data_IF_997338436921
#
_entry.id   IF_997338436921
#
_cell.length_a   1.000
_cell.length_b   1.000
_cell.length_c   1.000
_cell.angle_alpha   90.00
_cell.angle_beta   90.00
_cell.angle_gamma   90.00
#
_symmetry.space_group_name_H-M   'P 1'
#
loop_
_entity.id
_entity.type
_entity.pdbx_description
1 polymer ?
#
# COMPACT_ATOMS: atom_id res chain seq x y z
N UNK A 1 28.86 -7.02 -38.61
CA UNK A 1 28.06 -5.83 -37.89
C UNK A 1 27.34 -5.06 -38.97
N UNK A 2 26.43 -5.36 -39.67
CA UNK A 2 25.48 -5.12 -40.08
C UNK A 2 24.42 -3.86 -39.32
N UNK A 3 24.40 -2.62 -38.94
CA UNK A 3 23.34 -1.98 -38.49
C UNK A 3 21.63 -2.38 -39.17
N UNK A 4 21.13 -2.98 -38.90
CA UNK A 4 20.25 -3.49 -39.58
C UNK A 4 19.07 -2.25 -39.24
N UNK A 5 18.75 -1.06 -40.38
CA UNK A 5 17.81 -0.34 -39.75
C UNK A 5 16.83 -0.73 -39.61
N UNK A 6 15.95 -0.49 -38.49
CA UNK A 6 14.30 -0.87 -38.51
C UNK A 6 14.07 0.37 -38.87
N UNK A 7 13.66 0.54 -39.80
CA UNK A 7 12.08 1.19 -40.43
C UNK A 7 11.22 0.88 -39.22
N UNK A 8 11.11 1.97 -38.54
CA UNK A 8 10.07 1.85 -37.29
C UNK A 8 8.89 3.02 -38.27
N UNK A 9 9.11 2.74 -39.56
CA UNK A 9 8.06 4.10 -40.49
C UNK A 9 6.82 3.65 -40.25
N UNK A 10 5.96 2.74 -39.45
CA UNK A 10 4.46 3.16 -39.00
C UNK A 10 4.26 4.61 -38.26
N UNK A 11 3.40 5.10 -39.29
CA UNK A 11 2.84 6.33 -39.09
C UNK A 11 2.82 6.46 -37.08
N UNK A 12 3.47 6.45 -36.08
CA UNK A 12 3.45 6.10 -34.75
C UNK A 12 3.23 7.62 -34.29
N UNK A 13 1.92 8.00 -33.57
CA UNK A 13 1.14 7.22 -32.49
C UNK A 13 -0.18 7.52 -34.21
N UNK A 14 -0.91 6.23 -33.66
CA UNK A 14 -2.64 7.01 -34.55
C UNK A 14 -2.87 7.74 -34.23
N UNK A 15 -3.17 8.64 -35.22
CA UNK A 15 -4.35 9.29 -35.54
C UNK A 15 -5.46 9.67 -34.46
N UNK A 16 -5.98 8.74 -33.74
CA UNK A 16 -7.44 7.96 -33.26
C UNK A 16 -6.82 8.01 -31.66
N UNK A 17 -5.50 7.30 -31.10
CA UNK A 17 -5.05 7.40 -30.28
C UNK A 17 -4.10 9.09 -29.93
N UNK A 18 -3.68 9.53 -30.82
CA UNK A 18 -3.69 10.63 -30.29
C UNK A 18 -4.35 11.66 -29.99
N UNK A 19 -5.74 11.80 -30.57
CA UNK A 19 -7.05 12.73 -30.27
C UNK A 19 -7.51 12.22 -29.03
N UNK A 20 -7.45 10.74 -29.04
CA UNK A 20 -7.80 10.45 -27.22
C UNK A 20 -7.26 10.99 -26.62
N UNK A 21 -5.85 11.24 -26.55
CA UNK A 21 -4.83 11.59 -25.54
C UNK A 21 -4.68 13.21 -25.56
N UNK A 22 -5.23 14.25 -26.48
CA UNK A 22 -5.43 14.96 -26.71
C UNK A 22 -6.62 15.89 -25.50
N UNK A 23 -7.81 14.74 -26.12
CA UNK A 23 -8.66 15.26 -25.35
C UNK A 23 -8.95 14.85 -23.78
N UNK A 24 -7.83 13.86 -23.60
CA UNK A 24 -7.69 13.70 -22.13
C UNK A 24 -7.20 14.54 -21.22
N UNK A 25 -6.00 15.19 -22.00
CA UNK A 25 -5.01 16.25 -21.71
C UNK A 25 -5.76 16.96 -21.27
N UNK A 26 -7.05 17.95 -22.63
CA UNK A 26 -7.21 19.25 -22.08
C UNK A 26 -7.94 18.52 -21.57
N UNK A 27 -9.36 17.59 -20.94
CA UNK A 27 -9.84 17.30 -19.83
C UNK A 27 -9.53 17.30 -18.32
N UNK A 28 -8.03 16.87 -18.38
CA UNK A 28 -7.11 17.00 -17.17
C UNK A 28 -6.93 18.57 -16.84
N UNK A 29 -6.59 19.29 -18.00
CA UNK A 29 -6.25 20.80 -18.14
C UNK A 29 -7.98 21.34 -17.08
N UNK A 30 -8.65 20.85 -17.78
CA UNK A 30 -10.10 21.66 -17.16
C UNK A 30 -10.50 21.29 -15.44
N UNK A 31 -10.02 20.24 -15.32
CA UNK A 31 -10.48 19.55 -13.76
C UNK A 31 -9.26 20.55 -12.82
N UNK A 32 -8.45 20.62 -13.67
CA UNK A 32 -7.06 21.52 -12.42
C UNK A 32 -7.65 23.10 -12.55
N UNK A 33 -7.91 23.88 -13.67
CA UNK A 33 -8.50 24.92 -13.98
C UNK A 33 -9.75 24.95 -12.48
N UNK A 34 -10.50 23.83 -12.78
CA UNK A 34 -11.58 24.11 -11.92
C UNK A 34 -11.30 24.26 -10.62
N UNK A 35 -10.74 23.05 -10.21
CA UNK A 35 -10.63 22.73 -8.63
C UNK A 35 -9.40 23.50 -7.96
N UNK A 36 -8.30 23.68 -8.63
CA UNK A 36 -7.34 24.54 -8.20
C UNK A 36 -6.97 25.60 -8.59
N UNK A 37 -7.41 26.17 -9.70
CA UNK A 37 -7.45 27.81 -10.06
C UNK A 37 -6.13 27.65 -11.33
N UNK A 38 -5.27 26.04 -11.53
CA UNK A 38 -4.58 26.16 -12.76
C UNK A 38 -4.69 26.25 -13.82
N UNK A 39 -3.75 27.59 -14.59
CA UNK A 39 -3.92 27.58 -16.16
C UNK A 39 -2.54 27.31 -16.87
N UNK A 40 -1.60 26.17 -16.21
CA UNK A 40 -0.42 25.98 -16.89
C UNK A 40 -0.70 25.21 -18.21
N UNK A 41 0.02 25.90 -19.46
CA UNK A 41 0.15 25.52 -20.66
C UNK A 41 0.27 23.65 -20.60
N UNK A 42 -0.44 23.27 -21.87
CA UNK A 42 -0.57 21.79 -21.83
C UNK A 42 -0.40 21.76 -23.55
N UNK A 43 0.32 20.36 -23.87
CA UNK A 43 0.51 19.97 -25.30
C UNK A 43 0.81 18.47 -24.85
N UNK A 44 0.47 17.82 -26.61
CA UNK A 44 1.26 16.22 -26.68
C UNK A 44 2.61 16.22 -27.71
N UNK A 45 3.38 15.85 -27.38
CA UNK A 45 4.43 15.70 -28.06
C UNK A 45 5.21 14.36 -28.11
N UNK A 46 5.57 13.82 -29.46
CA UNK A 46 5.55 12.67 -30.29
C UNK A 46 7.32 12.87 -30.08
N UNK A 47 7.91 11.70 -29.33
CA UNK A 47 9.32 12.00 -29.02
C UNK A 47 9.56 10.58 -28.46
N UNK A 48 11.11 10.21 -29.42
CA UNK A 48 11.77 8.67 -29.15
C UNK A 48 10.64 7.30 -28.72
N UNK A 49 9.93 7.34 -29.58
CA UNK A 49 8.96 6.35 -30.07
C UNK A 49 7.61 6.46 -28.60
N UNK A 50 7.30 7.53 -28.04
CA UNK A 50 6.34 7.64 -27.09
C UNK A 50 5.38 8.89 -27.70
N UNK A 51 4.67 9.02 -26.92
CA UNK A 51 3.72 10.07 -27.07
C UNK A 51 3.67 10.70 -25.98
N UNK A 52 3.87 11.63 -25.21
CA UNK A 52 4.01 12.43 -24.07
C UNK A 52 3.29 13.55 -24.26
N UNK A 53 2.31 13.57 -22.78
CA UNK A 53 1.29 14.56 -22.47
C UNK A 53 2.30 15.31 -21.25
N UNK A 54 2.24 16.97 -21.81
CA UNK A 54 2.96 17.90 -20.92
C UNK A 54 2.26 18.90 -20.22
N UNK A 55 2.18 18.97 -18.74
CA UNK A 55 1.28 20.15 -18.33
C UNK A 55 2.11 21.03 -17.34
N UNK A 56 2.58 21.66 -17.96
CA UNK A 56 3.30 22.87 -17.12
C UNK A 56 4.79 22.09 -16.84
N UNK A 57 5.35 21.69 -15.81
CA UNK A 57 6.76 21.66 -16.20
C UNK A 57 6.66 19.75 -16.15
N UNK A 58 4.93 19.25 -15.95
CA UNK A 58 5.02 17.20 -15.39
C UNK A 58 5.08 16.86 -17.29
N UNK A 59 5.63 15.94 -17.38
CA UNK A 59 5.77 15.23 -18.37
C UNK A 59 5.53 13.84 -18.53
N UNK A 60 4.29 13.05 -18.74
CA UNK A 60 4.27 11.69 -18.62
C UNK A 60 3.69 11.24 -20.04
N UNK A 61 4.56 9.92 -20.42
CA UNK A 61 4.47 9.02 -21.27
C UNK A 61 2.82 8.13 -21.60
N UNK A 62 2.13 8.01 -22.27
CA UNK A 62 1.13 8.14 -22.58
C UNK A 62 0.89 6.95 -23.71
N UNK A 63 1.49 6.89 -24.55
CA UNK A 63 1.68 5.83 -25.23
C UNK A 63 2.81 5.40 -25.84
N UNK A 64 3.06 4.15 -26.16
CA UNK A 64 4.39 3.57 -26.82
C UNK A 64 4.66 2.27 -26.23
N UNK A 65 6.19 2.28 -26.04
CA UNK A 65 6.33 0.49 -25.65
C UNK A 65 6.14 0.34 -24.01
N UNK A 66 6.58 1.30 -23.04
CA UNK A 66 6.43 1.18 -21.94
C UNK A 66 5.72 2.97 -21.54
N UNK A 67 4.24 3.24 -21.56
CA UNK A 67 3.64 4.55 -21.30
C UNK A 67 3.85 4.25 -19.60
N UNK A 68 3.56 5.47 -18.87
CA UNK A 68 3.69 5.72 -17.52
C UNK A 68 2.23 5.27 -17.21
N UNK A 69 1.04 6.12 -18.10
CA UNK A 69 -0.49 5.75 -17.49
C UNK A 69 -1.11 4.86 -18.72
N UNK A 70 -1.92 4.26 -18.68
CA UNK A 70 -2.38 3.10 -19.44
C UNK A 70 -4.03 3.81 -20.21
N UNK A 71 -4.75 4.87 -18.99
CA UNK A 71 -5.97 5.58 -19.22
C UNK A 71 -5.98 7.11 -18.84
N UNK A 72 -7.21 8.00 -19.59
CA UNK A 72 -7.19 8.67 -19.27
C UNK A 72 -7.50 9.38 -18.18
N UNK A 73 -7.91 8.58 -17.16
CA UNK A 73 -8.16 9.25 -14.89
C UNK A 73 -6.46 9.07 -14.75
N UNK A 74 -5.90 7.82 -15.19
CA UNK A 74 -4.27 7.86 -14.73
C UNK A 74 -3.06 9.39 -14.98
N UNK A 75 -3.62 9.67 -16.35
CA UNK A 75 -3.11 10.88 -16.59
C UNK A 75 -3.31 11.97 -15.97
N UNK A 76 -4.90 12.05 -15.44
CA UNK A 76 -5.30 13.50 -14.96
C UNK A 76 -4.78 13.13 -13.00
N UNK A 77 -4.53 11.61 -12.45
CA UNK A 77 -4.21 11.40 -10.91
C UNK A 77 -2.85 11.76 -11.25
N UNK A 78 -2.04 11.29 -12.53
CA UNK A 78 -0.52 11.59 -12.48
C UNK A 78 -0.11 13.37 -12.49
N UNK A 79 -1.24 14.11 -13.04
CA UNK A 79 -1.10 15.51 -13.14
C UNK A 79 -1.39 16.19 -12.02
N UNK A 80 -2.57 15.74 -11.51
CA UNK A 80 -3.03 16.42 -10.18
C UNK A 80 -1.96 16.10 -8.85
N UNK A 81 -1.54 14.73 -9.33
CA UNK A 81 -0.31 14.59 -8.19
C UNK A 81 0.96 15.16 -8.18
N UNK A 82 1.38 15.92 -9.06
CA UNK A 82 2.28 16.58 -9.59
C UNK A 82 2.20 18.03 -9.19
N UNK A 83 1.06 18.34 -9.78
CA UNK A 83 0.60 19.56 -9.35
C UNK A 83 0.17 20.12 -7.58
N UNK A 84 -0.19 19.05 -7.23
CA UNK A 84 -0.19 18.80 -5.54
C UNK A 84 0.71 19.25 -4.91
N UNK A 85 1.97 18.70 -5.23
CA UNK A 85 3.39 19.04 -4.59
C UNK A 85 4.63 19.99 -5.01
N UNK A 86 4.70 20.49 -6.52
CA UNK A 86 5.40 21.16 -7.21
C UNK A 86 4.76 22.67 -7.02
N UNK A 87 3.99 22.89 -7.39
CA UNK A 87 3.50 24.34 -7.46
C UNK A 87 3.26 25.05 -6.47
N UNK A 88 3.03 26.30 -6.20
CA UNK A 88 2.86 27.22 -5.81
C UNK A 88 0.74 27.81 -5.35
N UNK A 89 0.47 27.07 -6.41
CA UNK A 89 -0.70 26.80 -5.95
C UNK A 89 -0.81 25.71 -4.60
N UNK A 90 0.13 25.41 -3.90
CA UNK A 90 -0.34 24.91 -2.47
C UNK A 90 -0.18 23.16 -2.08
N UNK A 91 1.07 22.73 -1.60
CA UNK A 91 1.15 21.92 -0.62
C UNK A 91 -0.09 21.96 0.29
N UNK A 92 -1.02 21.23 0.46
CA UNK A 92 -1.77 21.18 1.91
C UNK A 92 -3.13 21.28 1.28
N UNK A 93 -3.81 21.85 0.21
CA UNK A 93 -4.94 22.08 -0.42
C UNK A 93 -6.09 20.78 -0.06
N UNK A 94 -6.46 20.38 0.83
CA UNK A 94 -7.68 18.93 0.72
C UNK A 94 -8.50 19.40 -0.33
N UNK A 95 -8.86 19.16 -1.80
CA UNK A 95 -9.97 19.51 -2.68
C UNK A 95 -11.33 18.46 -2.09
N UNK A 96 -12.16 19.25 -2.56
CA UNK A 96 -13.53 18.47 -2.78
C UNK A 96 -14.19 17.00 -2.40
N UNK A 97 -13.29 16.52 -3.71
CA UNK A 97 -13.28 15.24 -4.04
C UNK A 97 -12.58 14.51 -2.71
N UNK A 98 -11.55 14.99 -2.34
CA UNK A 98 -10.71 14.26 -1.41
C UNK A 98 -11.92 14.10 -0.15
N UNK A 99 -12.30 15.20 0.51
CA UNK A 99 -13.27 15.20 1.60
C UNK A 99 -14.53 14.50 1.33
N UNK A 100 -14.78 14.30 0.17
CA UNK A 100 -15.61 13.26 0.10
C UNK A 100 -14.93 11.95 -0.10
N UNK A 101 -13.58 11.51 -0.42
CA UNK A 101 -13.34 10.07 -0.90
C UNK A 101 -12.74 9.90 1.16
N UNK A 102 -12.86 10.80 1.88
CA UNK A 102 -12.19 10.51 3.45
C UNK A 102 -13.57 10.26 4.02
N UNK A 103 -14.59 11.17 3.69
CA UNK A 103 -15.77 10.85 3.92
C UNK A 103 -16.28 9.46 3.81
N UNK A 104 -16.55 9.07 2.59
CA UNK A 104 -16.47 7.30 2.09
C UNK A 104 -15.80 6.66 2.93
N UNK A 105 -14.70 7.17 3.18
CA UNK A 105 -13.56 5.81 4.02
C UNK A 105 -14.37 6.12 5.22
N UNK A 106 -14.00 7.17 5.94
CA UNK A 106 -15.03 7.46 7.31
C UNK A 106 -15.99 6.55 7.76
N UNK A 107 -16.98 5.86 6.69
CA UNK A 107 -18.34 4.94 6.96
C UNK A 107 -17.55 3.79 6.48
N UNK A 108 -16.68 3.36 6.25
CA UNK A 108 -16.49 2.02 6.03
C UNK A 108 -15.32 1.53 7.41
N UNK A 109 -14.87 2.69 8.31
CA UNK A 109 -14.13 2.53 9.67
C UNK A 109 -14.73 1.45 10.76
N UNK A 110 -15.92 1.93 10.51
CA UNK A 110 -16.87 0.94 11.96
C UNK A 110 -16.96 -0.74 10.87
N UNK A 111 -17.09 -1.18 10.05
CA UNK A 111 -17.12 -1.99 9.20
C UNK A 111 -15.50 -3.08 9.37
N UNK A 112 -14.65 -2.41 9.01
CA UNK A 112 -12.77 -2.37 8.90
C UNK A 112 -12.27 -3.01 10.16
N UNK A 113 -13.11 -1.95 11.34
CA UNK A 113 -12.53 -2.35 12.79
C UNK A 113 -13.13 -3.67 13.29
N UNK A 114 -14.95 -3.92 13.18
CA UNK A 114 -15.25 -5.31 13.56
C UNK A 114 -14.73 -6.24 13.32
N UNK A 115 -14.21 -5.96 11.91
CA UNK A 115 -13.50 -7.43 11.10
C UNK A 115 -12.49 -7.69 11.70
N UNK A 116 -11.38 -6.54 12.31
CA UNK A 116 -9.84 -7.11 12.80
C UNK A 116 -10.28 -7.36 14.36
N UNK A 117 -11.19 -7.17 14.83
CA UNK A 117 -11.78 -7.20 16.39
C UNK A 117 -11.49 -8.84 16.98
N UNK A 118 -11.65 -9.63 16.44
CA UNK A 118 -12.05 -11.10 16.54
C UNK A 118 -10.61 -11.48 15.71
N UNK A 119 -10.17 -10.94 14.55
CA UNK A 119 -8.75 -12.00 14.04
C UNK A 119 -7.68 -11.37 15.11
N UNK A 120 -7.49 -9.98 15.81
CA UNK A 120 -6.69 -10.06 16.72
C UNK A 120 -6.89 -10.74 17.96
N UNK A 121 -8.34 -10.34 18.62
CA UNK A 121 -8.52 -11.86 19.47
C UNK A 121 -7.90 -13.34 19.60
N UNK A 122 -8.26 -13.58 18.32
CA UNK A 122 -7.52 -14.99 17.88
C UNK A 122 -6.06 -15.12 18.20
N UNK A 123 -5.48 -13.94 16.94
CA UNK A 123 -3.42 -14.20 17.15
C UNK A 123 -3.48 -13.66 18.53
N UNK A 124 -3.64 -12.52 19.34
CA UNK A 124 -3.22 -12.40 20.83
C UNK A 124 -3.33 -13.22 22.25
N UNK A 125 -4.52 -14.83 21.36
CA UNK A 125 -5.12 -15.45 22.46
C UNK A 125 -3.90 -16.36 22.68
N UNK A 126 -2.79 -16.60 21.65
CA UNK A 126 -1.76 -17.75 21.33
C UNK A 126 -0.60 -16.92 22.07
N UNK A 127 -0.49 -15.60 22.28
CA UNK A 127 0.46 -14.85 22.92
C UNK A 127 0.15 -15.00 24.41
N UNK A 128 -1.27 -14.72 24.61
CA UNK A 128 -1.29 -14.83 26.18
C UNK A 128 -1.53 -16.44 27.10
N UNK A 129 -1.94 -16.93 26.28
CA UNK A 129 -1.83 -18.78 26.44
C UNK A 129 -0.46 -19.49 26.62
N UNK A 130 0.76 -18.58 25.57
CA UNK A 130 1.81 -19.52 25.67
C UNK A 130 3.11 -18.48 26.40
N UNK A 131 3.20 -17.41 26.57
CA UNK A 131 3.86 -16.29 26.81
C UNK A 131 3.70 -15.72 28.32
N UNK A 132 2.30 -15.71 28.95
CA UNK A 132 2.08 -15.08 29.81
C UNK A 132 1.76 -13.49 29.91
N UNK A 133 2.35 -13.14 29.00
CA UNK A 133 2.69 -11.70 28.26
C UNK A 133 0.64 -10.85 28.50
N UNK A 134 0.18 -10.16 29.49
CA UNK A 134 -1.15 -9.62 29.25
C UNK A 134 -0.50 -8.12 28.50
N UNK A 135 -0.67 -8.32 27.17
CA UNK A 135 -0.90 -7.27 26.06
C UNK A 135 -1.50 -5.95 26.29
N UNK A 136 -2.71 -5.95 26.74
CA UNK A 136 -3.69 -4.71 27.07
C UNK A 136 -3.62 -4.83 25.38
N UNK A 137 -4.58 -4.98 24.77
CA UNK A 137 -4.56 -4.63 23.36
C UNK A 137 -5.89 -4.06 23.32
N UNK A 138 -6.21 -3.10 21.98
CA UNK A 138 -7.33 -3.28 21.71
C UNK A 138 -7.04 -2.60 20.08
N UNK A 139 -8.34 -2.30 19.06
CA UNK A 139 -8.38 -2.20 17.54
C UNK A 139 -8.78 -0.53 17.72
N UNK A 140 -8.19 0.21 17.30
CA UNK A 140 -8.66 1.64 17.39
C UNK A 140 -8.54 2.20 15.63
N UNK A 141 -9.25 3.50 15.66
CA UNK A 141 -8.97 4.76 14.75
C UNK A 141 -8.01 5.67 14.73
N UNK A 142 -7.14 5.73 14.33
CA UNK A 142 -6.02 6.91 14.00
C UNK A 142 -6.35 7.61 13.09
N UNK A 143 -7.35 9.17 13.53
CA UNK A 143 -7.21 9.99 12.70
C UNK A 143 -5.72 10.98 12.68
N UNK A 144 -4.73 10.67 12.19
CA UNK A 144 -3.20 11.55 11.99
C UNK A 144 -3.95 12.62 11.17
N UNK A 145 -4.53 13.52 12.09
CA UNK A 145 -3.97 15.23 11.19
C UNK A 145 -2.76 14.99 11.06
N UNK A 146 -2.32 14.24 10.35
CA UNK A 146 -0.09 14.76 9.73
C UNK A 146 -0.36 16.09 9.49
N UNK A 147 0.45 16.40 10.34
CA UNK A 147 0.70 17.81 10.51
C UNK A 147 1.53 18.15 8.98
N UNK A 148 1.35 18.64 8.33
CA UNK A 148 1.16 19.00 6.83
C UNK A 148 3.06 20.20 6.64
N UNK A 149 3.99 19.16 7.34
CA UNK A 149 5.36 19.87 7.50
C UNK A 149 5.79 19.75 6.21
N UNK A 150 6.01 20.81 5.72
CA UNK A 150 6.20 20.99 4.20
C UNK A 150 7.36 20.05 4.21
N UNK A 151 8.05 19.14 3.38
CA UNK A 151 8.89 18.13 3.06
C UNK A 151 9.90 18.98 3.71
N UNK A 152 10.87 18.64 4.49
CA UNK A 152 11.61 19.40 5.46
C UNK A 152 12.78 19.32 3.62
N UNK A 153 13.89 20.50 3.66
CA UNK A 153 14.25 20.80 2.55
C UNK A 153 14.98 19.72 1.86
N UNK A 154 14.12 19.29 0.69
CA UNK A 154 14.70 17.51 -0.06
C UNK A 154 16.40 18.01 -0.46
N UNK A 155 17.44 17.55 0.24
CA UNK A 155 18.69 17.44 -0.53
C UNK A 155 18.91 17.57 -1.53
N UNK A 156 19.72 18.49 -2.59
CA UNK A 156 19.89 18.44 -3.48
C UNK A 156 21.16 18.26 -3.80
N UNK A 157 21.70 16.97 -4.11
CA UNK A 157 22.96 16.36 -4.49
C UNK A 157 22.19 15.05 -3.93
N UNK A 158 22.17 14.36 -4.99
CA UNK A 158 22.23 12.87 -5.76
C UNK A 158 22.95 12.20 -5.06
N UNK A 159 22.89 11.18 -3.63
CA UNK A 159 23.48 9.61 -4.02
C UNK A 159 22.88 9.19 -3.08
N UNK A 160 21.44 8.08 -3.95
CA UNK A 160 20.90 6.55 -3.32
C UNK A 160 21.67 5.83 -3.24
N UNK A 161 21.60 5.28 -2.30
CA UNK A 161 22.39 4.43 -1.29
C UNK A 161 21.94 2.83 -1.78
N UNK A 162 20.61 2.75 -2.20
CA UNK A 162 19.77 1.44 -2.28
C UNK A 162 19.48 1.35 -3.38
N UNK A 163 19.50 1.88 -4.14
CA UNK A 163 18.85 1.64 -5.89
C UNK A 163 17.76 1.36 -6.17
N UNK A 164 16.66 1.18 -5.03
CA UNK A 164 15.08 1.53 -5.50
C UNK A 164 14.90 2.92 -5.73
N UNK A 165 14.33 3.12 -6.81
CA UNK A 165 13.67 4.07 -7.54
C UNK A 165 12.84 4.87 -6.22
N UNK A 166 12.81 5.98 -5.92
CA UNK A 166 12.34 7.10 -5.29
C UNK A 166 10.74 6.83 -5.20
N UNK A 167 9.96 6.60 -3.82
CA UNK A 167 9.36 6.52 -3.90
C UNK A 167 8.33 7.90 -4.37
N UNK A 168 7.54 7.61 -5.16
CA UNK A 168 7.23 9.20 -5.25
C UNK A 168 6.45 9.40 -4.49
N UNK A 169 6.17 10.61 -3.69
CA UNK A 169 5.06 11.09 -2.63
C UNK A 169 4.02 10.76 -3.13
N UNK A 170 3.24 10.06 -3.40
CA UNK A 170 1.97 9.84 -3.25
C UNK A 170 1.21 10.85 -2.24
N UNK A 171 0.54 11.91 -2.81
CA UNK A 171 -0.68 12.48 -1.85
C UNK A 171 -1.06 11.93 -0.42
N UNK A 172 -0.49 11.68 0.68
CA UNK A 172 -1.04 10.92 1.67
C UNK A 172 -2.17 12.08 2.37
N UNK A 173 -3.46 12.22 1.40
CA UNK A 173 -4.53 12.45 2.36
C UNK A 173 -4.46 11.57 3.63
N UNK A 174 -4.70 12.08 4.74
CA UNK A 174 -5.14 11.62 6.02
C UNK A 174 -5.46 10.95 6.25
N UNK A 175 -6.36 9.88 5.39
CA UNK A 175 -6.72 8.96 5.74
C UNK A 175 -7.31 8.20 7.00
N UNK A 176 -8.06 8.18 7.84
CA UNK A 176 -7.68 7.27 8.80
C UNK A 176 -7.30 6.37 9.09
N UNK A 177 -6.49 5.51 9.98
CA UNK A 177 -6.07 4.01 9.60
C UNK A 177 -6.62 3.49 11.03
N UNK A 178 -7.03 2.38 10.71
CA UNK A 178 -7.46 1.16 11.81
C UNK A 178 -6.12 0.31 11.96
N UNK A 179 -5.96 0.46 13.86
CA UNK A 179 -4.57 0.23 14.39
C UNK A 179 -4.87 -0.65 15.45
N UNK A 180 -3.78 -1.90 15.57
CA UNK A 180 -3.56 -2.69 16.34
C UNK A 180 -2.92 -1.62 17.70
N UNK A 181 -3.07 -1.50 18.99
CA UNK A 181 -2.48 -1.19 19.77
C UNK A 181 -2.32 -2.04 20.95
N UNK A 182 -1.01 -2.28 21.49
CA UNK A 182 -0.62 -2.80 22.93
C UNK A 182 -0.05 -1.30 23.29
N UNK A 183 0.54 -2.33 24.72
CA UNK A 183 1.23 -1.05 25.90
C UNK A 183 2.75 -0.58 25.08
N UNK A 184 2.92 -1.28 24.25
CA UNK A 184 4.55 -0.92 24.25
C UNK A 184 4.86 -1.05 22.33
N UNK A 185 3.48 -1.07 21.23
CA UNK A 185 3.45 -1.33 20.26
C UNK A 185 1.88 -0.76 20.06
N UNK A 186 2.81 0.38 18.29
CA UNK A 186 1.13 0.19 17.41
C UNK A 186 1.46 -0.18 16.25
N UNK A 187 0.24 -0.73 15.57
CA UNK A 187 0.23 -1.31 13.88
C UNK A 187 -0.72 -0.88 13.20
N UNK A 188 -0.36 -0.78 12.07
CA UNK A 188 -1.38 -0.47 10.92
C UNK A 188 -1.88 -1.25 10.69
N UNK A 189 -3.38 -0.99 10.27
CA UNK A 189 -3.76 -2.77 10.15
C UNK A 189 -4.29 -2.65 8.77
N UNK A 190 -4.20 -3.10 7.20
CA UNK A 190 -4.19 -2.65 6.16
C UNK A 190 -6.30 -3.23 5.95
N UNK A 191 -6.74 -2.76 5.13
CA UNK A 191 -7.84 -3.20 4.38
C UNK A 191 -7.90 -4.79 3.59
N UNK A 192 -8.29 -5.81 4.54
CA UNK A 192 -8.76 -7.09 4.02
C UNK A 192 -10.33 -8.01 4.03
N UNK A 193 -9.99 -8.84 3.05
CA UNK A 193 -11.57 -9.11 3.20
C UNK A 193 -11.35 -10.62 3.53
N UNK A 194 -10.73 -11.66 3.69
CA UNK A 194 -10.26 -12.81 3.72
C UNK A 194 -9.79 -12.75 5.37
N UNK A 195 -10.67 -13.26 6.44
CA UNK A 195 -9.92 -13.22 7.95
C UNK A 195 -8.89 -14.37 7.72
N UNK A 196 -8.75 -15.27 7.58
CA UNK A 196 -7.43 -16.09 7.61
C UNK A 196 -6.44 -15.57 6.96
N UNK A 197 -6.52 -14.77 6.00
CA UNK A 197 -4.89 -14.45 5.62
C UNK A 197 -4.98 -13.24 6.34
N UNK A 198 -6.02 -12.14 6.56
CA UNK A 198 -5.64 -11.52 8.05
C UNK A 198 -5.20 -11.96 9.62
N UNK A 199 -5.56 -12.70 9.75
CA UNK A 199 -5.04 -13.66 10.91
C UNK A 199 -3.62 -13.97 10.26
N UNK A 200 -2.60 -14.89 9.12
CA UNK A 200 -1.49 -14.79 9.23
C UNK A 200 -1.04 -13.50 8.88
N UNK A 201 -1.31 -12.47 8.12
CA UNK A 201 -0.80 -11.71 8.50
C UNK A 201 -0.10 -10.79 9.22
N UNK A 202 -1.44 -10.75 10.25
CA UNK A 202 -1.31 -10.21 11.88
C UNK A 202 -0.23 -11.30 12.75
N UNK A 203 -0.47 -12.27 12.80
CA UNK A 203 0.32 -13.34 13.47
C UNK A 203 1.73 -13.34 13.14
N UNK A 204 2.22 -12.90 11.70
CA UNK A 204 3.60 -12.51 11.04
C UNK A 204 3.97 -11.71 12.26
N UNK A 205 3.41 -10.66 11.96
CA UNK A 205 3.68 -9.43 12.18
C UNK A 205 3.87 -9.30 14.06
N UNK A 206 2.84 -10.04 14.87
CA UNK A 206 3.22 -10.27 16.24
C UNK A 206 4.21 -10.90 16.48
N UNK A 207 4.27 -12.14 15.92
CA UNK A 207 5.41 -13.41 15.93
C UNK A 207 6.81 -12.24 16.17
N UNK A 208 7.36 -11.22 15.12
CA UNK A 208 8.46 -10.68 15.48
C UNK A 208 8.70 -10.43 16.64
N UNK A 209 7.17 -9.07 16.67
CA UNK A 209 7.23 -8.28 18.05
C UNK A 209 7.61 -9.07 19.66
N UNK A 210 7.16 -10.16 19.52
CA UNK A 210 7.33 -11.63 20.62
C UNK A 210 8.56 -12.09 20.66
N UNK A 211 8.94 -12.37 19.51
CA UNK A 211 10.33 -12.79 19.43
C UNK A 211 11.37 -11.93 19.93
N UNK A 212 11.16 -10.29 19.60
CA UNK A 212 11.98 -9.27 20.32
C UNK A 212 11.87 -9.22 21.54
N UNK A 213 11.02 -9.47 21.93
CA UNK A 213 10.65 -9.57 23.75
C UNK A 213 10.94 -10.75 24.46
N UNK A 214 10.77 -11.66 24.13
CA UNK A 214 11.12 -12.83 24.50
C UNK A 214 12.98 -13.68 24.62
N UNK A 215 13.18 -12.47 23.10
CA UNK A 215 14.64 -12.94 22.70
C UNK A 215 15.04 -14.51 22.69
N UNK A 216 13.49 -15.64 22.10
CA UNK A 216 13.70 -16.64 21.57
C UNK A 216 12.70 -16.65 21.06
N UNK A 217 12.60 -18.12 20.19
CA UNK A 217 11.85 -18.75 19.64
C UNK A 217 10.14 -18.47 19.77
N UNK A 218 9.30 -17.95 19.15
CA UNK A 218 8.05 -18.34 19.59
C UNK A 218 6.96 -18.43 18.71
N UNK A 219 5.94 -18.58 17.92
CA UNK A 219 5.73 -19.73 19.05
C UNK A 219 6.78 -20.96 19.13
N UNK A 220 7.27 -21.33 20.20
CA UNK A 220 8.07 -22.93 20.26
C UNK A 220 7.89 -23.76 19.14
N UNK A 221 8.89 -24.08 18.35
CA UNK A 221 8.10 -25.85 17.55
C UNK A 221 8.27 -27.03 19.08
N UNK A 222 7.82 -27.71 19.07
CA UNK A 222 7.72 -28.69 19.93
C UNK A 222 8.34 -30.00 19.90
N UNK A 223 9.39 -29.79 18.83
CA UNK A 223 10.17 -30.88 18.13
C UNK A 223 11.29 -30.17 18.20
N UNK A 224 12.02 -29.13 17.62
CA UNK A 224 13.59 -28.50 16.81
C UNK A 224 13.32 -27.15 17.51
N UNK A 225 14.54 -26.26 17.87
CA UNK A 225 15.09 -25.35 18.74
C UNK A 225 14.74 -23.98 17.28
N UNK A 226 13.52 -23.65 16.88
CA UNK A 226 13.31 -22.68 15.78
C UNK A 226 11.96 -22.31 16.01
N UNK A 227 11.48 -21.34 15.83
CA UNK A 227 9.87 -21.18 15.83
C UNK A 227 8.93 -21.51 15.18
N UNK A 228 7.78 -21.84 15.34
CA UNK A 228 6.72 -21.98 14.21
C UNK A 228 6.77 -20.56 13.10
N UNK A 229 6.43 -20.93 11.49
CA UNK A 229 5.87 -19.96 10.91
C UNK A 229 4.59 -20.33 10.67
N UNK A 230 4.32 -18.83 10.22
CA UNK A 230 3.03 -18.89 9.87
C UNK A 230 2.80 -19.10 8.15
N UNK A 231 1.22 -19.50 8.39
CA UNK A 231 1.33 -20.75 6.74
C UNK A 231 -0.35 -20.45 6.84
N UNK A 232 -0.95 -20.62 5.72
CA UNK A 232 -2.46 -21.06 5.10
C UNK A 232 -2.36 -22.59 4.30
N UNK A 233 -3.29 -23.08 5.12
CA UNK A 233 -3.51 -24.81 4.85
C UNK A 233 -4.29 -24.90 3.62
N UNK A 234 -4.62 -26.34 2.83
CA UNK A 234 -4.61 -25.97 1.28
C UNK A 234 -5.97 -25.87 1.70
N UNK A 235 -6.93 -26.36 2.59
CA UNK A 235 -8.29 -25.82 3.16
C UNK A 235 -8.66 -24.25 3.29
N UNK A 236 -7.20 -23.30 3.36
CA UNK A 236 -7.59 -21.70 3.55
C UNK A 236 -7.69 -21.56 5.07
N UNK A 237 -7.30 -22.56 6.32
CA UNK A 237 -7.38 -22.33 7.34
C UNK A 237 -5.79 -21.20 8.03
N UNK A 238 -5.68 -20.68 8.46
CA UNK A 238 -4.16 -19.82 9.32
C UNK A 238 -4.11 -20.98 10.17
N UNK A 239 -2.71 -21.23 9.91
CA UNK A 239 -2.06 -21.89 10.95
C UNK A 239 -0.54 -21.25 11.36
N UNK A 240 0.36 -22.40 12.70
CA UNK A 240 1.43 -21.95 12.53
C UNK A 240 1.92 -23.41 12.75
N UNK A 241 2.98 -23.94 11.53
CA UNK A 241 3.65 -24.96 11.13
C UNK A 241 5.10 -24.52 11.68
N UNK A 242 5.50 -25.91 11.53
CA UNK A 242 6.93 -26.46 11.70
C UNK A 242 7.42 -26.17 10.44
N UNK A 243 8.59 -25.72 10.39
CA UNK A 243 9.06 -25.29 8.99
C UNK A 243 10.16 -26.58 8.47
N UNK A 244 10.28 -27.92 9.32
CA UNK A 244 11.16 -29.10 9.09
C UNK A 244 10.06 -30.39 8.97
N UNK A 245 8.74 -30.16 9.42
CA UNK A 245 8.08 -30.93 9.87
C UNK A 245 6.34 -30.78 9.51
N UNK A 246 5.76 -30.07 8.17
CA UNK A 246 4.46 -29.40 7.84
C UNK A 246 3.39 -29.81 8.62
N UNK A 247 3.60 -31.62 8.79
CA UNK A 247 2.51 -31.89 9.76
C UNK A 247 2.43 -31.62 10.98
N UNK A 248 3.37 -30.88 11.66
CA UNK A 248 3.09 -30.50 12.79
C UNK A 248 2.40 -29.75 12.83
N UNK A 249 1.20 -28.82 12.37
CA UNK A 249 0.72 -27.52 12.14
C UNK A 249 -0.54 -27.66 13.50
N UNK A 250 -0.59 -26.50 14.03
CA UNK A 250 -1.71 -25.85 15.17
C UNK A 250 -2.78 -24.50 14.62
N UNK A 251 -3.80 -24.43 14.20
CA UNK A 251 -4.40 -23.58 13.48
C UNK A 251 -4.06 -22.17 14.64
N UNK A 252 -3.61 -20.93 14.02
CA UNK A 252 -3.80 -19.87 14.61
C UNK A 252 -4.98 -19.54 15.81
N UNK A 253 -4.77 -19.28 16.91
CA UNK A 253 -5.75 -19.38 17.93
C UNK A 253 -6.25 -20.19 18.78
N UNK A 254 -5.04 -21.28 18.58
CA UNK A 254 -5.18 -22.80 19.43
C UNK A 254 -4.21 -23.26 20.25
N UNK A 255 -3.14 -22.84 20.68
CA UNK A 255 -2.02 -22.31 21.19
C UNK A 255 -2.21 -22.38 22.23
N UNK A 256 -2.12 -23.20 23.17
CA UNK A 256 -1.91 -23.53 25.02
C UNK A 256 -3.18 -24.23 25.11
N UNK A 257 -4.22 -24.35 23.76
CA UNK A 257 -5.43 -25.35 24.18
C UNK A 257 -4.79 -26.54 24.55
N UNK A 258 -6.12 -27.62 24.97
CA UNK A 258 -6.20 -29.41 25.03
C UNK A 258 -5.84 -29.27 23.78
N UNK A 259 -4.46 -30.59 23.33
CA UNK A 259 -3.86 -30.83 22.15
C UNK A 259 -5.34 -31.42 21.43
N UNK A 260 -5.72 -31.29 20.25
CA UNK A 260 -6.77 -31.39 19.43
C UNK A 260 -5.99 -32.70 19.32
N UNK A 261 -6.95 -33.54 19.07
CA UNK A 261 -6.78 -35.24 18.98
C UNK A 261 -6.40 -35.35 17.11
N UNK A 262 -5.45 -35.63 17.33
CA UNK A 262 -5.05 -36.72 15.89
C UNK A 262 -6.15 -37.15 15.16
N UNK A 263 -6.28 -37.05 14.45
CA UNK A 263 -7.26 -38.23 13.50
C UNK A 263 -5.71 -38.39 12.59
N UNK A 264 -5.93 -40.24 13.18
CA UNK A 264 -4.92 -40.81 12.51
C UNK A 264 -5.60 -41.14 10.93
#
# INVERSE_FOLDING_TARGET
MTAGGRDAGGAWPDPAERARWEQALASAAGRLQEERGLTDACRLTAEWGGLWAEYGDRRVCVAGSHPDVSDPEQLFEEIDEWAAFHRRGGPGRVLERDRRAMAAWREQLPAVRRFWEPVAARVLRDVEATTGLDLRWRVTVHEDEEEWSAPGPVAVGGVFVDGRPPVRPRRPLPFPEVWLETAHTGRGLPSMADGEEAACHLADAVQDDVIEELHGAWPPCPRHPHPLRVDVTGSGLAVWVCPQLPELSVPIGSLGGPAAPHED
#
